data_IF_670887713481
#
_entry.id   IF_670887713481
#
_cell.length_a   1.000
_cell.length_b   1.000
_cell.length_c   1.000
_cell.angle_alpha   90.00
_cell.angle_beta   90.00
_cell.angle_gamma   90.00
#
_symmetry.space_group_name_H-M   'P 1'
#
loop_
_entity.id
_entity.type
_entity.pdbx_description
1 polymer ?
#
# COMPACT_ATOMS: atom_id res chain seq x y z
N UNK A 1 -43.39 -33.71 -16.85
CA UNK A 1 -42.56 -32.39 -18.00
C UNK A 1 -42.89 -31.28 -17.53
N UNK A 2 -41.88 -30.94 -16.21
CA UNK A 2 -40.66 -29.91 -16.98
C UNK A 2 -41.22 -28.52 -16.80
N UNK A 3 -40.93 -27.34 -16.46
CA UNK A 3 -39.21 -26.63 -16.32
C UNK A 3 -39.47 -25.73 -15.48
N UNK A 4 -38.72 -24.99 -14.69
CA UNK A 4 -37.66 -24.69 -14.66
C UNK A 4 -37.02 -24.10 -13.18
N UNK A 5 -35.79 -24.91 -12.85
CA UNK A 5 -34.83 -24.36 -11.81
C UNK A 5 -34.35 -23.17 -12.23
N UNK A 6 -34.58 -21.89 -12.88
CA UNK A 6 -33.05 -21.49 -13.28
C UNK A 6 -32.39 -19.92 -12.26
N UNK A 7 -31.27 -21.03 -12.15
CA UNK A 7 -29.75 -19.93 -11.72
C UNK A 7 -30.39 -18.85 -10.87
N UNK A 8 -30.48 -19.19 -9.45
CA UNK A 8 -29.90 -17.96 -8.88
C UNK A 8 -28.28 -18.45 -8.45
N UNK A 9 -27.67 -18.53 -9.65
CA UNK A 9 -25.99 -18.43 -9.62
C UNK A 9 -25.61 -16.55 -9.30
N UNK A 10 -25.99 -16.49 -7.97
CA UNK A 10 -25.31 -15.10 -7.16
C UNK A 10 -24.07 -15.00 -7.90
N UNK A 11 -23.83 -14.46 -8.86
CA UNK A 11 -22.20 -13.95 -9.09
C UNK A 11 -21.66 -13.01 -8.13
N UNK A 12 -21.27 -13.72 -7.09
CA UNK A 12 -20.05 -13.54 -6.06
C UNK A 12 -19.18 -12.59 -7.25
N UNK A 13 -19.09 -11.58 -7.75
CA UNK A 13 -18.17 -10.94 -8.20
C UNK A 13 -16.66 -10.75 -7.32
N UNK A 14 -15.94 -11.77 -7.48
CA UNK A 14 -14.51 -11.53 -7.32
C UNK A 14 -14.35 -10.45 -6.75
N UNK A 15 -14.81 -9.33 -5.52
CA UNK A 15 -14.35 -8.11 -5.34
C UNK A 15 -12.73 -8.15 -4.67
N UNK A 16 -12.15 -8.66 -5.85
CA UNK A 16 -10.64 -8.54 -5.39
C UNK A 16 -10.14 -7.21 -5.61
N UNK A 17 -9.99 -6.25 -4.36
CA UNK A 17 -9.63 -5.32 -4.14
C UNK A 17 -8.41 -4.89 -5.66
N UNK A 18 -9.38 -3.59 -6.42
CA UNK A 18 -8.19 -3.43 -7.92
C UNK A 18 -7.05 -2.53 -6.78
N UNK A 19 -6.19 -2.63 -7.42
CA UNK A 19 -4.67 -2.08 -6.96
C UNK A 19 -5.15 -0.64 -7.71
N UNK A 20 -4.73 0.58 -7.09
CA UNK A 20 -5.01 1.35 -7.59
C UNK A 20 -3.60 1.96 -7.60
N UNK A 21 -2.82 2.74 -8.92
CA UNK A 21 -1.33 3.52 -8.59
C UNK A 21 -1.65 4.59 -8.04
N UNK A 22 -0.54 4.84 -6.82
CA UNK A 22 -0.43 6.16 -5.92
C UNK A 22 0.14 7.22 -7.23
N UNK A 23 -0.53 8.52 -6.58
CA UNK A 23 -0.63 9.83 -6.76
C UNK A 23 1.40 10.02 -6.85
N UNK A 24 1.56 10.66 -8.48
CA UNK A 24 3.01 11.18 -7.52
C UNK A 24 2.31 12.81 -6.84
N UNK A 25 2.88 13.12 -6.08
CA UNK A 25 3.09 14.52 -5.08
C UNK A 25 4.33 14.97 -5.22
N UNK A 26 4.40 15.83 -6.04
CA UNK A 26 5.40 16.97 -6.18
C UNK A 26 5.35 18.62 -5.14
N UNK A 27 6.70 18.55 -4.29
CA UNK A 27 6.57 19.40 -2.89
C UNK A 27 7.12 20.56 -4.26
N UNK A 28 6.99 22.35 -3.87
CA UNK A 28 7.82 23.19 -3.55
C UNK A 28 9.42 22.94 -2.32
N UNK A 29 10.49 23.70 -2.51
CA UNK A 29 11.23 23.38 -1.41
C UNK A 29 10.82 23.72 -0.02
N UNK A 30 10.16 24.68 -0.33
CA UNK A 30 9.31 25.32 1.24
C UNK A 30 8.69 24.58 1.94
N UNK A 31 7.96 23.28 0.89
CA UNK A 31 7.14 22.67 1.41
C UNK A 31 7.42 21.17 2.16
N UNK A 32 8.70 20.95 1.36
CA UNK A 32 9.44 20.04 1.69
C UNK A 32 10.23 20.40 3.37
N UNK A 33 10.68 21.48 3.53
CA UNK A 33 11.15 21.92 4.62
C UNK A 33 10.12 22.14 5.44
N UNK A 34 8.68 22.43 5.54
CA UNK A 34 7.38 22.05 5.60
C UNK A 34 6.98 20.79 6.89
N UNK A 35 7.15 19.81 5.72
CA UNK A 35 6.50 18.44 5.75
C UNK A 35 7.83 17.64 6.55
N UNK A 36 8.87 17.84 6.33
CA UNK A 36 9.91 16.85 6.87
C UNK A 36 11.08 17.68 7.22
N UNK A 37 10.96 19.12 8.00
CA UNK A 37 11.72 19.79 8.91
C UNK A 37 13.39 19.80 7.44
N UNK A 38 13.87 20.13 8.24
CA UNK A 38 15.38 20.54 7.62
C UNK A 38 16.10 19.00 7.66
N UNK A 39 17.00 18.70 6.36
CA UNK A 39 17.66 17.83 6.33
C UNK A 39 18.56 17.48 7.14
N UNK A 40 18.35 16.32 8.15
CA UNK A 40 19.36 15.58 9.22
C UNK A 40 20.25 14.72 8.38
N UNK A 41 21.54 15.07 8.57
CA UNK A 41 22.37 14.35 7.84
C UNK A 41 22.52 12.75 8.78
N UNK A 42 22.17 11.90 8.07
CA UNK A 42 22.38 10.51 8.21
C UNK A 42 24.23 10.55 9.31
N UNK A 43 23.93 9.57 10.61
CA UNK A 43 24.90 9.41 11.53
C UNK A 43 25.74 8.24 10.37
N UNK A 44 26.94 8.57 11.09
CA UNK A 44 28.34 7.56 10.33
C UNK A 44 28.03 6.25 10.71
N UNK A 45 27.21 6.18 11.80
CA UNK A 45 27.35 4.96 12.19
C UNK A 45 26.10 4.38 11.63
N UNK A 46 26.15 3.33 10.92
CA UNK A 46 25.49 2.58 9.87
C UNK A 46 23.89 2.01 10.68
N UNK A 47 23.14 2.40 10.20
CA UNK A 47 21.98 1.51 11.15
C UNK A 47 22.30 0.16 11.45
N UNK A 48 21.47 -0.52 12.14
CA UNK A 48 21.98 -2.02 13.05
C UNK A 48 20.60 -2.24 12.20
N UNK A 49 20.66 -3.35 11.18
CA UNK A 49 19.73 -4.16 10.68
C UNK A 49 19.19 -5.03 12.02
N UNK A 50 18.30 -4.57 12.75
CA UNK A 50 17.90 -6.03 13.41
C UNK A 50 17.39 -7.13 12.99
N UNK A 51 17.52 -7.88 12.49
CA UNK A 51 16.48 -9.22 11.78
C UNK A 51 15.23 -9.34 12.77
N UNK A 52 14.33 -8.36 12.61
CA UNK A 52 13.05 -8.63 13.85
C UNK A 52 12.50 -9.62 12.62
N UNK A 53 13.08 -10.93 12.51
CA UNK A 53 12.39 -11.94 11.22
C UNK A 53 13.25 -13.25 11.88
N UNK A 54 12.76 -13.32 13.33
CA UNK A 54 12.83 -14.47 14.11
C UNK A 54 11.47 -15.08 14.14
N UNK A 55 10.94 -16.01 13.21
CA UNK A 55 11.74 -17.15 12.65
C UNK A 55 11.59 -18.33 13.55
N UNK A 56 10.66 -18.73 14.38
CA UNK A 56 10.10 -19.88 14.87
C UNK A 56 8.94 -19.32 15.93
#
# INVERSE_FOLDING_TARGET
MEKKNSENREKKTDRKPKYVQPEVITYTNDDVIKHLGPAQACSTTPCTVSPSGSGF
#
